data_IF_937360937710
#
_entry.id   IF_937360937710
#
_cell.length_a   1.000
_cell.length_b   1.000
_cell.length_c   1.000
_cell.angle_alpha   90.00
_cell.angle_beta   90.00
_cell.angle_gamma   90.00
#
_symmetry.space_group_name_H-M   'P 1'
#
loop_
_entity.id
_entity.type
_entity.pdbx_description
1 polymer ?
#
# COMPACT_ATOMS: atom_id res chain seq x y z
N UNK A 1 -14.20 19.87 6.90
CA UNK A 1 -13.68 18.80 5.79
C UNK A 1 -12.97 17.80 6.64
N UNK A 2 -12.95 16.89 6.85
CA UNK A 2 -12.25 16.16 7.85
C UNK A 2 -10.87 15.64 6.93
N UNK A 3 -9.57 16.28 7.54
CA UNK A 3 -8.33 15.74 6.80
C UNK A 3 -7.99 14.30 7.20
N UNK A 4 -8.43 13.42 6.89
CA UNK A 4 -7.57 12.00 6.92
C UNK A 4 -6.54 12.23 6.76
N UNK A 5 -5.79 12.75 7.27
CA UNK A 5 -4.14 12.68 6.41
C UNK A 5 -3.54 11.61 7.83
N UNK A 6 -3.95 10.31 7.26
CA UNK A 6 -2.82 9.68 7.83
C UNK A 6 -1.98 8.81 7.05
N UNK A 7 -0.73 8.56 7.72
CA UNK A 7 0.21 7.84 6.93
C UNK A 7 0.33 7.15 5.56
N UNK A 8 -0.88 6.31 5.80
CA UNK A 8 -1.48 5.62 4.40
C UNK A 8 -1.22 6.63 3.36
N UNK A 9 -2.61 7.63 3.57
CA UNK A 9 -2.84 8.52 2.98
C UNK A 9 -2.01 9.43 1.96
N UNK A 10 -1.27 9.97 3.20
CA UNK A 10 0.08 10.63 1.91
C UNK A 10 0.75 10.03 1.44
N UNK A 11 1.75 8.60 1.40
CA UNK A 11 2.13 8.16 1.12
C UNK A 11 1.52 7.61 -0.24
N UNK A 12 0.10 7.34 -0.39
CA UNK A 12 -0.42 6.35 -1.53
C UNK A 12 -0.71 7.77 -2.81
N UNK A 13 -1.30 8.78 -2.08
CA UNK A 13 -1.10 10.48 -3.06
C UNK A 13 0.03 10.64 -3.50
N UNK A 14 1.20 11.12 -2.52
CA UNK A 14 2.25 10.97 -3.15
C UNK A 14 2.80 9.45 -4.51
N UNK A 15 2.80 8.51 -3.74
CA UNK A 15 2.92 7.57 -4.64
C UNK A 15 2.42 7.91 -6.28
N UNK A 16 0.62 7.95 -6.44
CA UNK A 16 0.08 8.21 -7.67
C UNK A 16 0.22 9.25 -8.15
N UNK A 17 1.07 10.12 -7.95
CA UNK A 17 1.74 11.51 -8.50
C UNK A 17 3.20 11.32 -9.21
N UNK A 18 3.89 9.75 -8.72
CA UNK A 18 5.46 9.92 -9.44
C UNK A 18 4.84 9.51 -10.71
N UNK A 19 5.98 9.60 -11.35
CA UNK A 19 6.20 8.94 -12.51
C UNK A 19 8.04 8.24 -12.95
N UNK A 20 8.33 6.93 -12.76
CA UNK A 20 6.78 6.06 -12.87
C UNK A 20 5.78 5.97 -11.64
N UNK A 21 4.49 5.63 -11.60
CA UNK A 21 3.82 5.66 -10.33
C UNK A 21 4.20 4.24 -9.39
N UNK A 22 4.01 4.22 -8.21
CA UNK A 22 4.65 3.25 -7.38
C UNK A 22 4.12 3.79 -5.93
N UNK A 23 3.74 2.21 -5.29
CA UNK A 23 3.15 2.33 -4.10
C UNK A 23 4.00 1.30 -3.14
N UNK A 24 4.43 1.38 -1.98
CA UNK A 24 5.05 0.64 -0.82
C UNK A 24 4.24 -0.67 -0.79
N UNK A 25 5.19 -1.69 -1.23
CA UNK A 25 4.54 -3.21 -0.61
C UNK A 25 4.67 -3.68 0.39
N UNK A 26 4.54 -2.64 1.87
CA UNK A 26 4.23 -2.50 3.17
C UNK A 26 2.47 -2.78 2.87
N UNK A 27 1.66 -2.12 2.10
CA UNK A 27 0.67 -2.32 2.25
C UNK A 27 -0.12 -3.40 1.57
N UNK A 28 0.58 -4.41 1.26
CA UNK A 28 0.08 -5.65 0.49
C UNK A 28 -0.66 -6.99 1.42
N UNK A 29 0.02 -6.34 2.59
CA UNK A 29 0.05 -7.19 3.84
C UNK A 29 -1.69 -6.96 4.55
N UNK A 30 -2.46 -7.12 3.81
CA UNK A 30 -3.73 -7.57 4.69
C UNK A 30 -3.83 -9.02 4.84
N UNK A 31 -4.95 -9.82 5.86
CA UNK A 31 -5.25 -11.07 5.72
C UNK A 31 -5.24 -11.74 4.39
N UNK A 32 -5.36 -11.28 3.06
CA UNK A 32 -5.31 -11.69 1.90
C UNK A 32 -4.06 -12.10 1.04
N UNK A 33 -3.06 -10.60 1.57
CA UNK A 33 -2.23 -10.91 0.93
C UNK A 33 -0.91 -11.43 2.04
N UNK A 34 -1.23 -11.63 3.36
CA UNK A 34 -0.80 -12.57 4.03
C UNK A 34 -0.79 -13.96 3.89
N UNK A 35 -2.14 -14.52 3.45
CA UNK A 35 -2.23 -15.71 2.41
C UNK A 35 -1.41 -16.04 1.30
N UNK A 36 -1.63 -15.19 0.68
CA UNK A 36 -1.21 -15.09 -1.25
C UNK A 36 0.19 -15.02 -0.80
N UNK A 37 0.94 -14.27 0.36
CA UNK A 37 2.44 -14.69 0.35
C UNK A 37 3.07 -15.73 0.62
N UNK A 38 2.10 -16.68 1.54
CA UNK A 38 2.32 -17.92 2.72
C UNK A 38 2.23 -18.89 0.73
N UNK A 39 1.56 -19.08 0.17
CA UNK A 39 1.09 -19.89 -0.28
C UNK A 39 1.98 -19.37 -2.27
N UNK A 40 2.77 -18.34 -1.62
CA UNK A 40 4.22 -18.21 -2.96
C UNK A 40 5.43 -18.36 -2.73
N UNK A 41 5.39 -18.83 -0.86
CA UNK A 41 6.25 -19.26 -0.42
C UNK A 41 6.84 -20.74 -0.23
N UNK A 42 5.66 -21.64 -0.32
CA UNK A 42 5.46 -23.01 0.16
C UNK A 42 5.11 -23.46 -1.09
#
# INVERSE_FOLDING_TARGET
MEKYEGVFHKEVVEGLNTYPKKLSSKYFYDPIGDRLFQDIMH
#
